data_IF_891107193674
#
_entry.id   IF_891107193674
#
_cell.length_a   1.000
_cell.length_b   1.000
_cell.length_c   1.000
_cell.angle_alpha   90.00
_cell.angle_beta   90.00
_cell.angle_gamma   90.00
#
_symmetry.space_group_name_H-M   'P 1'
#
loop_
_entity.id
_entity.type
_entity.pdbx_description
1 polymer ?
#
# COMPACT_ATOMS: atom_id res chain seq x y z
N UNK A 1 -52.06 -33.97 85.42
CA UNK A 1 -51.45 -35.22 84.62
C UNK A 1 -51.85 -35.01 83.28
N UNK A 2 -53.16 -35.94 82.96
CA UNK A 2 -53.25 -36.55 80.97
C UNK A 2 -53.24 -34.93 80.37
N UNK A 3 -53.81 -34.14 80.69
CA UNK A 3 -53.53 -32.43 79.93
C UNK A 3 -52.40 -31.90 79.74
N UNK A 4 -50.94 -32.11 80.66
CA UNK A 4 -50.12 -31.53 80.39
C UNK A 4 -49.57 -32.59 79.64
N UNK A 5 -49.47 -33.71 79.97
CA UNK A 5 -48.92 -34.81 79.10
C UNK A 5 -49.37 -34.55 77.66
N UNK A 6 -50.50 -34.21 77.03
CA UNK A 6 -50.99 -34.16 75.61
C UNK A 6 -50.08 -32.12 75.09
N UNK A 7 -50.24 -31.57 76.05
CA UNK A 7 -49.73 -30.05 75.40
C UNK A 7 -48.17 -30.67 75.29
N UNK A 8 -47.56 -30.88 76.36
CA UNK A 8 -46.30 -31.45 75.94
C UNK A 8 -46.17 -32.22 74.86
N UNK A 9 -46.73 -33.01 74.18
CA UNK A 9 -47.17 -33.92 72.98
C UNK A 9 -47.14 -33.36 71.79
N UNK A 10 -47.97 -32.43 71.65
CA UNK A 10 -48.49 -31.04 70.73
C UNK A 10 -47.06 -30.24 70.44
N UNK A 11 -46.34 -30.00 71.63
CA UNK A 11 -44.95 -28.81 71.30
C UNK A 11 -44.25 -29.60 70.84
N UNK A 12 -43.94 -30.97 71.01
CA UNK A 12 -42.77 -31.91 70.58
C UNK A 12 -42.69 -32.17 68.93
N UNK A 13 -44.20 -32.36 68.91
CA UNK A 13 -44.62 -32.37 67.25
C UNK A 13 -44.15 -31.27 66.59
N UNK A 14 -44.86 -30.06 67.08
CA UNK A 14 -44.78 -28.80 66.63
C UNK A 14 -43.28 -28.77 66.49
N UNK A 15 -42.22 -28.77 67.00
CA UNK A 15 -41.07 -28.61 67.47
C UNK A 15 -40.39 -29.53 66.15
N UNK A 16 -40.57 -30.48 66.00
CA UNK A 16 -40.13 -31.97 64.98
C UNK A 16 -40.80 -31.43 63.61
N UNK A 17 -42.16 -31.20 63.41
CA UNK A 17 -42.29 -30.80 62.32
C UNK A 17 -42.11 -29.22 61.66
N UNK A 18 -41.44 -28.39 62.57
CA UNK A 18 -40.64 -27.12 62.05
C UNK A 18 -39.03 -27.30 61.42
N UNK A 19 -38.59 -28.61 62.58
CA UNK A 19 -37.40 -28.75 61.86
C UNK A 19 -37.56 -30.01 60.28
N UNK A 20 -38.36 -30.28 60.46
CA UNK A 20 -38.85 -31.09 59.12
C UNK A 20 -38.81 -30.27 58.14
N UNK A 21 -39.92 -29.20 58.79
CA UNK A 21 -40.28 -28.20 56.97
C UNK A 21 -38.97 -27.53 56.86
N UNK A 22 -38.03 -26.99 57.76
CA UNK A 22 -36.64 -25.96 57.55
C UNK A 22 -35.99 -26.60 56.82
N UNK A 23 -35.63 -28.38 57.28
CA UNK A 23 -34.78 -29.08 56.03
C UNK A 23 -35.27 -29.43 55.04
N UNK A 24 -36.42 -29.53 54.44
CA UNK A 24 -37.22 -29.58 53.20
C UNK A 24 -37.17 -28.11 52.51
N UNK A 25 -36.90 -27.41 53.00
CA UNK A 25 -37.03 -25.61 52.53
C UNK A 25 -35.86 -25.74 52.29
N UNK A 26 -34.59 -26.09 53.01
CA UNK A 26 -33.23 -26.37 52.50
C UNK A 26 -32.96 -27.26 51.48
N UNK A 27 -33.46 -28.19 51.18
CA UNK A 27 -33.22 -28.72 49.77
C UNK A 27 -33.96 -28.05 48.69
N UNK A 28 -35.26 -27.92 48.84
CA UNK A 28 -35.71 -27.11 48.18
C UNK A 28 -35.14 -25.74 47.86
N UNK A 29 -34.25 -24.88 48.31
CA UNK A 29 -33.31 -23.90 48.30
C UNK A 29 -31.93 -24.42 47.31
N UNK A 30 -31.24 -25.42 47.64
CA UNK A 30 -30.26 -25.99 47.12
C UNK A 30 -30.35 -26.77 45.67
N UNK A 31 -31.60 -27.13 45.37
CA UNK A 31 -32.31 -27.57 44.05
C UNK A 31 -32.49 -26.47 43.03
N UNK A 32 -33.01 -25.21 43.81
CA UNK A 32 -33.14 -24.26 42.97
C UNK A 32 -31.46 -23.57 42.01
N UNK A 33 -30.69 -23.43 43.19
CA UNK A 33 -29.60 -23.22 43.07
C UNK A 33 -28.52 -24.25 42.23
N UNK A 34 -29.09 -25.30 42.11
CA UNK A 34 -28.16 -26.38 41.35
C UNK A 34 -28.80 -26.16 39.50
N UNK A 35 -30.35 -25.61 39.80
CA UNK A 35 -30.71 -25.39 38.43
C UNK A 35 -30.13 -24.22 37.64
N UNK A 36 -30.39 -23.26 38.66
CA UNK A 36 -30.05 -22.01 38.19
C UNK A 36 -27.81 -21.84 37.68
N UNK A 37 -27.41 -22.52 38.22
CA UNK A 37 -26.21 -23.12 38.04
C UNK A 37 -25.71 -23.99 36.61
N UNK A 38 -26.94 -24.60 36.67
CA UNK A 38 -27.28 -25.18 34.93
C UNK A 38 -27.63 -24.17 33.71
N UNK A 39 -28.40 -23.65 34.75
CA UNK A 39 -28.92 -22.82 33.27
C UNK A 39 -27.43 -21.42 32.97
N UNK A 40 -27.13 -21.42 33.84
CA UNK A 40 -26.26 -20.12 33.53
C UNK A 40 -25.01 -20.99 33.18
N UNK A 41 -24.43 -21.83 33.31
CA UNK A 41 -23.35 -23.02 32.07
C UNK A 41 -23.82 -23.16 30.84
N UNK A 42 -25.38 -23.27 30.44
CA UNK A 42 -26.10 -23.43 29.29
C UNK A 42 -25.84 -22.13 28.35
N UNK A 43 -26.07 -20.88 29.40
CA UNK A 43 -25.89 -19.72 28.52
C UNK A 43 -24.66 -19.32 28.43
N UNK A 44 -23.84 -19.40 28.78
CA UNK A 44 -21.75 -18.89 28.86
C UNK A 44 -22.03 -20.23 27.42
N UNK A 45 -22.15 -21.48 27.42
CA UNK A 45 -21.52 -22.23 26.44
C UNK A 45 -22.71 -21.05 24.70
N UNK A 46 -24.04 -21.15 25.09
CA UNK A 46 -24.42 -20.26 24.17
C UNK A 46 -23.62 -18.96 23.38
N UNK A 47 -23.39 -18.52 24.49
CA UNK A 47 -23.04 -17.16 23.76
C UNK A 47 -21.31 -17.62 23.42
N UNK A 48 -20.50 -18.24 23.95
CA UNK A 48 -19.11 -18.59 23.48
C UNK A 48 -19.03 -19.14 21.77
N UNK A 49 -20.41 -20.35 21.89
CA UNK A 49 -20.50 -20.68 20.54
C UNK A 49 -20.57 -19.41 19.42
N UNK A 50 -21.56 -18.53 19.57
CA UNK A 50 -22.51 -17.34 18.76
C UNK A 50 -21.05 -16.55 18.60
N UNK A 51 -20.07 -16.56 19.89
CA UNK A 51 -18.69 -15.72 19.87
C UNK A 51 -17.77 -16.33 18.77
N UNK A 52 -17.62 -17.45 18.80
CA UNK A 52 -17.08 -18.04 17.77
C UNK A 52 -17.30 -18.21 16.78
N UNK A 53 -18.46 -18.49 16.35
CA UNK A 53 -19.35 -18.47 15.28
C UNK A 53 -19.06 -17.16 14.37
N UNK A 54 -19.48 -16.13 15.13
CA UNK A 54 -19.11 -14.74 14.49
C UNK A 54 -17.63 -13.80 14.34
N UNK A 55 -16.65 -14.75 15.28
CA UNK A 55 -15.29 -14.34 15.14
C UNK A 55 -15.18 -15.31 13.67
N UNK A 56 -15.69 -16.62 13.03
CA UNK A 56 -14.90 -17.34 12.30
C UNK A 56 -15.48 -16.75 11.26
N UNK A 57 -16.79 -15.99 10.71
CA UNK A 57 -17.71 -15.30 9.74
C UNK A 57 -16.67 -13.95 9.24
N UNK A 58 -16.39 -13.51 10.59
CA UNK A 58 -15.59 -12.08 10.14
C UNK A 58 -14.44 -12.27 9.73
N UNK A 59 -13.20 -13.55 9.95
CA UNK A 59 -12.26 -13.96 9.24
C UNK A 59 -12.49 -14.50 7.68
N UNK A 60 -13.32 -14.94 7.49
CA UNK A 60 -14.10 -15.16 5.94
C UNK A 60 -14.50 -14.31 5.16
N UNK A 61 -15.43 -13.54 5.82
CA UNK A 61 -15.74 -12.28 5.34
C UNK A 61 -14.67 -11.45 4.93
N UNK A 62 -13.20 -11.29 5.78
CA UNK A 62 -11.81 -10.70 5.61
C UNK A 62 -11.03 -11.23 4.50
N UNK A 63 -10.83 -13.01 4.65
CA UNK A 63 -10.36 -13.27 3.15
C UNK A 63 -11.10 -13.11 1.74
N UNK A 64 -12.08 -13.01 2.38
CA UNK A 64 -13.21 -12.99 0.99
C UNK A 64 -13.21 -11.82 0.12
N UNK A 65 -12.52 -10.49 0.78
CA UNK A 65 -12.75 -9.00 0.86
C UNK A 65 -11.07 -8.74 -0.01
N UNK A 66 -10.14 -10.06 0.76
CA UNK A 66 -8.71 -9.70 0.32
C UNK A 66 -8.67 -10.38 -1.11
N UNK A 67 -9.53 -11.46 -0.95
CA UNK A 67 -9.43 -12.03 -2.69
C UNK A 67 -10.05 -11.44 -3.64
N UNK A 68 -11.33 -10.58 -3.14
CA UNK A 68 -11.85 -9.67 -4.59
C UNK A 68 -10.59 -8.69 -4.79
N UNK A 69 -10.35 -8.07 -3.64
CA UNK A 69 -9.09 -7.01 -3.92
C UNK A 69 -7.84 -7.77 -5.19
N UNK A 70 -7.36 -8.35 -4.42
CA UNK A 70 -6.28 -9.31 -4.89
C UNK A 70 -6.94 -9.55 -6.52
N UNK A 71 -8.03 -9.74 -7.27
CA UNK A 71 -8.95 -10.21 -8.43
C UNK A 71 -8.77 -8.93 -9.12
N UNK A 72 -9.12 -8.15 -8.08
CA UNK A 72 -9.82 -7.11 -8.99
C UNK A 72 -8.37 -6.03 -9.51
N UNK A 73 -6.72 -6.15 -8.65
CA UNK A 73 -6.07 -5.49 -9.14
C UNK A 73 -5.14 -6.60 -10.13
N UNK A 74 -5.27 -7.29 -10.07
CA UNK A 74 -4.77 -8.86 -11.21
C UNK A 74 -5.80 -8.07 -12.69
N UNK A 75 -6.77 -7.90 -12.37
CA UNK A 75 -7.52 -7.45 -13.59
C UNK A 75 -7.18 -6.07 -14.44
N UNK A 76 -7.00 -5.25 -13.24
CA UNK A 76 -6.10 -3.49 -13.73
C UNK A 76 -4.68 -3.99 -14.19
N UNK A 77 -4.00 -4.89 -13.56
CA UNK A 77 -2.70 -5.01 -14.38
C UNK A 77 -2.74 -5.76 -15.80
N UNK A 78 -3.56 -6.33 -15.84
CA UNK A 78 -4.25 -7.42 -17.18
C UNK A 78 -4.17 -5.98 -18.30
N UNK A 79 -5.23 -5.45 -17.54
CA UNK A 79 -5.71 -4.25 -18.58
C UNK A 79 -4.67 -2.94 -19.06
N UNK A 80 -4.05 -2.93 -17.78
CA UNK A 80 -2.71 -1.95 -18.16
C UNK A 80 -1.57 -2.74 -19.49
N UNK A 81 -1.28 -3.61 -19.18
CA UNK A 81 -0.35 -4.41 -19.99
C UNK A 81 -1.03 -4.65 -21.30
N UNK A 82 -2.35 -4.86 -21.57
CA UNK A 82 -3.16 -5.16 -22.91
C UNK A 82 -2.99 -3.43 -23.80
N UNK A 83 -3.33 -2.41 -22.76
CA UNK A 83 -3.13 -0.77 -23.29
C UNK A 83 -1.93 -0.69 -23.72
N UNK A 84 -0.81 -1.33 -23.04
CA UNK A 84 0.84 -1.18 -23.31
C UNK A 84 1.14 -1.65 -24.45
N UNK A 85 0.78 -2.64 -24.83
CA UNK A 85 1.09 -3.84 -26.15
C UNK A 85 0.38 -3.17 -26.87
N UNK A 86 -0.83 -2.80 -27.35
CA UNK A 86 -1.57 -1.55 -28.29
C UNK A 86 -0.82 -0.58 -28.40
N UNK A 87 0.12 0.19 -27.46
CA UNK A 87 0.56 1.64 -27.74
C UNK A 87 1.77 1.16 -28.45
N UNK A 88 2.36 -0.08 -27.89
CA UNK A 88 3.82 -0.06 -28.81
C UNK A 88 3.28 -1.04 -29.98
N UNK A 89 2.69 -1.36 -30.20
CA UNK A 89 2.02 -2.25 -31.91
C UNK A 89 1.64 -0.89 -32.42
N UNK A 90 1.01 0.15 -32.22
CA UNK A 90 0.77 1.45 -33.03
C UNK A 90 2.06 1.35 -33.64
N UNK A 91 2.91 2.42 -32.40
CA UNK A 91 4.27 2.29 -32.63
C UNK A 91 5.21 2.17 -33.56
N UNK A 92 5.16 0.44 -33.50
CA UNK A 92 5.58 -0.20 -34.53
C UNK A 92 5.30 0.01 -35.98
N UNK A 93 3.57 -0.19 -35.79
CA UNK A 93 3.03 0.34 -37.28
C UNK A 93 3.21 1.57 -38.06
N UNK A 94 3.56 2.24 -37.21
CA UNK A 94 3.63 3.55 -37.66
C UNK A 94 5.09 4.21 -37.76
N UNK A 95 6.02 3.39 -36.93
CA UNK A 95 7.56 3.33 -37.78
C UNK A 95 7.67 2.70 -38.97
N UNK A 96 6.97 1.44 -38.91
CA UNK A 96 6.98 0.94 -40.82
C UNK A 96 6.36 1.63 -41.55
N UNK A 97 5.27 2.40 -41.26
CA UNK A 97 4.52 3.56 -42.35
C UNK A 97 5.76 4.47 -42.86
N UNK A 98 5.91 5.17 -41.88
CA UNK A 98 7.16 6.12 -42.09
C UNK A 98 8.74 5.41 -42.85
N UNK A 99 9.16 4.49 -42.87
CA UNK A 99 9.90 3.58 -43.28
C UNK A 99 9.58 3.68 -44.44
N UNK A 100 8.41 3.04 -45.08
CA UNK A 100 8.06 2.68 -46.26
C UNK A 100 8.07 3.96 -46.67
N UNK A 101 7.08 4.83 -46.47
CA UNK A 101 7.31 6.35 -47.21
C UNK A 101 8.46 7.28 -47.64
N UNK A 102 9.96 6.98 -46.55
CA UNK A 102 11.49 6.96 -47.22
C UNK A 102 11.28 6.14 -48.33
N UNK A 103 11.29 5.03 -47.86
CA UNK A 103 11.76 3.92 -49.12
C UNK A 103 10.94 4.09 -50.85
N UNK A 104 10.21 4.52 -51.01
CA UNK A 104 8.89 5.45 -52.30
C UNK A 104 9.72 6.57 -52.31
N UNK A 105 10.36 7.29 -51.52
CA UNK A 105 10.74 8.77 -52.07
C UNK A 105 12.46 8.34 -52.38
N UNK A 106 12.55 7.50 -52.08
CA UNK A 106 14.19 6.64 -52.58
C UNK A 106 14.34 6.37 -53.72
N UNK A 107 13.08 5.23 -53.87
CA UNK A 107 12.39 4.53 -55.27
C UNK A 107 12.56 5.61 -56.54
N UNK A 108 11.87 6.94 -56.22
CA UNK A 108 11.18 7.81 -57.06
C UNK A 108 11.94 8.92 -57.27
N UNK A 109 13.40 8.66 -56.69
CA UNK A 109 14.18 9.44 -56.76
C UNK A 109 14.11 11.81 -56.35
N UNK A 110 13.36 11.23 -55.02
CA UNK A 110 12.51 12.58 -55.10
C UNK A 110 13.25 13.01 -53.89
N UNK A 111 14.58 13.47 -53.79
CA UNK A 111 15.41 13.61 -53.11
C UNK A 111 14.65 15.12 -52.00
N UNK A 112 14.17 16.07 -52.90
CA UNK A 112 14.19 16.75 -52.01
C UNK A 112 12.74 16.56 -51.34
N UNK A 113 11.83 15.93 -51.15
CA UNK A 113 11.10 15.36 -50.19
C UNK A 113 11.35 15.03 -49.13
N UNK A 114 13.15 13.75 -49.46
CA UNK A 114 13.47 13.23 -47.91
C UNK A 114 14.26 14.11 -47.55
N UNK A 115 14.46 15.18 -47.65
CA UNK A 115 14.95 16.31 -46.71
C UNK A 115 13.96 16.75 -45.96
N UNK A 116 12.63 17.35 -46.21
CA UNK A 116 11.87 17.72 -45.80
C UNK A 116 11.06 17.07 -44.94
N UNK A 117 11.41 15.52 -45.23
CA UNK A 117 10.63 14.73 -43.89
C UNK A 117 11.36 13.97 -43.39
N UNK A 118 12.63 13.64 -43.18
CA UNK A 118 13.81 13.47 -42.59
C UNK A 118 13.71 14.05 -41.12
N UNK A 119 13.69 15.52 -40.88
CA UNK A 119 13.58 16.14 -39.71
C UNK A 119 12.05 16.02 -39.17
N UNK A 120 10.77 15.72 -39.53
CA UNK A 120 9.78 15.37 -39.16
C UNK A 120 9.90 13.72 -38.45
N UNK A 121 10.47 12.74 -39.21
CA UNK A 121 11.00 11.74 -38.37
C UNK A 121 11.96 11.70 -37.00
N UNK A 122 13.23 12.50 -37.43
CA UNK A 122 13.88 12.64 -36.31
C UNK A 122 13.33 13.30 -35.20
N UNK A 123 12.39 14.51 -35.18
CA UNK A 123 11.70 15.09 -34.30
C UNK A 123 10.85 14.28 -33.63
N UNK A 124 10.53 13.77 -34.38
CA UNK A 124 9.52 11.93 -33.49
C UNK A 124 9.78 11.41 -32.59
N UNK A 125 11.28 10.78 -33.16
CA UNK A 125 12.36 9.88 -33.03
C UNK A 125 13.16 10.82 -31.83
N UNK A 126 13.59 12.07 -31.95
CA UNK A 126 13.87 13.27 -30.46
C UNK A 126 12.98 13.65 -29.46
N UNK A 127 11.47 13.11 -29.61
CA UNK A 127 10.25 13.34 -28.51
C UNK A 127 10.15 12.29 -27.64
N UNK A 128 10.76 11.24 -28.65
CA UNK A 128 10.28 9.56 -27.84
C UNK A 128 11.70 9.05 -27.49
N UNK A 129 12.92 10.14 -27.92
CA UNK A 129 14.22 9.33 -27.07
C UNK A 129 13.83 9.34 -26.28
N UNK A 130 13.96 8.41 -25.26
CA UNK A 130 14.59 7.69 -24.21
C UNK A 130 16.09 8.20 -24.24
N UNK A 131 16.83 8.78 -23.84
CA UNK A 131 18.21 9.25 -23.47
C UNK A 131 17.80 8.46 -22.31
N UNK A 132 18.77 7.23 -21.96
CA UNK A 132 19.00 6.53 -20.78
C UNK A 132 19.17 6.79 -19.85
N UNK A 133 18.42 7.31 -18.51
CA UNK A 133 18.35 8.14 -17.90
C UNK A 133 19.42 7.52 -16.82
N UNK A 134 19.43 6.39 -17.03
CA UNK A 134 20.28 5.54 -16.17
C UNK A 134 20.80 4.04 -17.07
N UNK A 135 21.66 3.43 -16.50
CA UNK A 135 22.53 1.76 -17.68
C UNK A 135 21.56 0.74 -16.92
N UNK A 136 20.53 0.70 -15.42
CA UNK A 136 19.53 -0.27 -15.20
C UNK A 136 18.29 0.24 -15.84
N UNK A 137 18.01 -0.87 -16.90
CA UNK A 137 16.99 -0.50 -17.34
C UNK A 137 15.72 -0.81 -17.37
N UNK A 138 15.50 -1.38 -15.90
CA UNK A 138 14.46 -1.36 -15.17
C UNK A 138 14.01 -0.14 -14.66
N UNK A 139 15.05 0.57 -13.91
CA UNK A 139 15.13 1.75 -13.25
C UNK A 139 15.11 2.77 -14.15
N UNK A 140 15.12 2.85 -15.45
CA UNK A 140 15.30 3.49 -16.29
C UNK A 140 13.58 3.71 -16.81
N UNK A 141 13.01 2.94 -16.78
CA UNK A 141 12.08 2.62 -17.33
C UNK A 141 10.94 3.23 -16.75
N UNK A 142 10.79 3.11 -15.10
CA UNK A 142 10.41 3.65 -13.92
C UNK A 142 10.36 5.25 -14.04
N UNK A 143 11.75 5.46 -14.44
CA UNK A 143 12.09 7.11 -13.94
C UNK A 143 11.48 7.71 -15.88
N UNK A 144 11.49 7.26 -16.88
CA UNK A 144 10.75 7.29 -18.04
C UNK A 144 9.08 7.88 -17.66
N UNK A 145 8.24 6.68 -17.17
CA UNK A 145 6.90 6.56 -16.78
C UNK A 145 7.03 7.80 -16.00
N UNK A 146 7.59 7.55 -15.17
CA UNK A 146 7.16 8.93 -13.94
C UNK A 146 7.20 10.42 -14.53
N UNK A 147 8.31 10.64 -15.60
CA UNK A 147 8.58 11.42 -16.10
C UNK A 147 7.09 11.97 -16.93
N UNK A 148 7.07 10.84 -17.84
CA UNK A 148 5.70 11.35 -18.53
C UNK A 148 4.42 11.68 -17.74
N UNK A 149 4.42 10.51 -16.86
CA UNK A 149 3.00 11.34 -15.58
C UNK A 149 3.14 12.84 -14.67
N UNK A 150 4.66 13.03 -14.79
CA UNK A 150 4.73 14.15 -14.26
C UNK A 150 4.45 15.35 -14.77
N UNK A 151 4.99 15.07 -16.51
CA UNK A 151 5.14 15.77 -17.86
C UNK A 151 3.40 16.59 -17.86
N UNK A 152 2.69 14.90 -17.90
CA UNK A 152 0.60 15.61 -18.23
C UNK A 152 0.55 16.54 -16.75
N UNK A 153 0.73 16.93 -15.87
CA UNK A 153 0.76 17.49 -14.83
C UNK A 153 1.36 18.93 -14.58
N UNK A 154 1.69 19.10 -15.35
CA UNK A 154 2.79 20.64 -15.74
C UNK A 154 4.04 20.40 -14.94
N UNK A 155 4.72 19.52 -14.36
CA UNK A 155 5.45 19.20 -13.41
C UNK A 155 6.86 19.06 -14.06
N UNK A 156 7.54 19.76 -13.68
CA UNK A 156 9.02 19.71 -14.24
C UNK A 156 9.91 18.84 -13.60
N UNK A 157 10.68 17.83 -14.06
CA UNK A 157 11.13 16.36 -13.67
C UNK A 157 13.16 16.33 -14.24
N UNK A 158 13.56 16.55 -13.46
CA UNK A 158 15.16 15.92 -13.41
C UNK A 158 15.69 15.23 -13.25
N UNK A 159 16.51 14.59 -13.51
CA UNK A 159 16.90 13.15 -13.26
C UNK A 159 18.62 13.22 -13.48
N UNK A 160 19.50 13.56 -12.90
CA UNK A 160 20.72 13.22 -12.83
C UNK A 160 21.32 11.87 -11.90
N UNK A 161 21.40 10.52 -12.48
CA UNK A 161 20.89 8.76 -11.70
C UNK A 161 22.23 8.53 -12.45
N UNK A 162 23.40 8.11 -11.20
CA UNK A 162 24.39 7.35 -11.62
C UNK A 162 23.81 5.82 -10.26
N UNK A 163 23.79 4.77 -11.14
CA UNK A 163 23.56 3.49 -10.42
C UNK A 163 25.21 2.59 -10.51
N UNK A 164 25.52 2.17 -9.67
CA UNK A 164 26.66 0.84 -9.55
C UNK A 164 26.54 -0.29 -10.61
N UNK A 165 27.14 -0.42 -11.21
CA UNK A 165 27.09 -1.53 -12.43
C UNK A 165 26.54 -3.31 -11.59
N UNK A 166 27.53 -3.34 -10.43
CA UNK A 166 27.16 -4.31 -9.45
C UNK A 166 26.71 -3.87 -8.26
N UNK A 167 25.73 -4.17 -7.97
CA UNK A 167 25.39 -4.00 -6.25
C UNK A 167 25.01 -5.12 -5.73
N UNK A 168 25.31 -5.44 -4.20
CA UNK A 168 24.59 -6.43 -3.12
C UNK A 168 23.21 -5.92 -3.51
N UNK A 169 22.51 -4.98 -3.44
CA UNK A 169 21.28 -4.23 -3.38
C UNK A 169 20.47 -4.89 -4.16
N UNK A 170 19.39 -5.54 -4.44
CA UNK A 170 18.80 -6.23 -5.16
C UNK A 170 17.96 -5.48 -5.80
N UNK A 171 17.82 -5.77 -7.21
CA UNK A 171 16.62 -4.69 -8.59
C UNK A 171 15.83 -4.16 -7.92
N UNK A 172 14.69 -4.82 -6.99
CA UNK A 172 13.62 -5.21 -6.61
C UNK A 172 13.37 -3.56 -5.50
N UNK A 173 14.07 -3.90 -4.68
CA UNK A 173 14.69 -3.05 -3.49
C UNK A 173 14.55 -1.48 -4.32
N UNK A 174 15.85 -1.49 -5.48
CA UNK A 174 16.17 -0.08 -6.06
C UNK A 174 15.10 0.59 -6.74
N UNK A 175 14.01 -0.46 -7.29
CA UNK A 175 12.83 -0.21 -7.88
C UNK A 175 11.76 0.36 -7.18
N UNK A 176 11.67 -0.34 -6.05
CA UNK A 176 10.66 0.10 -5.17
C UNK A 176 10.75 1.30 -4.24
N UNK A 177 12.19 1.80 -4.25
CA UNK A 177 12.71 3.49 -3.41
C UNK A 177 12.58 4.16 -4.63
N UNK A 178 12.83 4.06 -5.89
CA UNK A 178 12.36 5.08 -7.09
C UNK A 178 10.88 4.93 -7.20
N UNK A 179 10.31 4.12 -7.66
CA UNK A 179 9.00 3.72 -7.10
C UNK A 179 7.81 5.26 -6.67
N UNK A 180 8.04 4.76 -5.25
CA UNK A 180 8.07 5.07 -3.78
C UNK A 180 8.14 6.65 -3.76
N UNK A 181 9.59 7.51 -4.07
CA UNK A 181 9.82 8.54 -4.44
C UNK A 181 9.19 9.26 -5.05
N UNK A 182 9.22 8.91 -6.57
CA UNK A 182 8.36 9.61 -7.52
C UNK A 182 6.97 9.59 -7.32
N UNK A 183 6.20 8.76 -6.71
CA UNK A 183 5.03 8.57 -6.73
C UNK A 183 4.67 9.81 -5.82
N UNK A 184 5.31 9.69 -4.58
CA UNK A 184 5.28 10.94 -3.47
C UNK A 184 5.46 12.19 -3.63
N UNK A 185 6.58 12.12 -4.68
CA UNK A 185 7.11 13.54 -5.60
C UNK A 185 6.13 14.21 -6.27
N UNK A 186 5.47 13.43 -7.06
CA UNK A 186 4.41 13.73 -8.39
C UNK A 186 2.90 14.20 -7.16
N UNK A 187 2.99 13.46 -6.26
CA UNK A 187 1.65 13.63 -5.30
C UNK A 187 1.40 14.84 -4.36
N UNK A 188 2.56 15.02 -3.75
CA UNK A 188 2.86 16.97 -3.40
C UNK A 188 2.82 17.76 -4.10
N UNK A 189 3.80 17.79 -5.50
CA UNK A 189 3.44 18.58 -6.65
C UNK A 189 2.09 18.90 -7.33
N UNK A 190 1.76 17.77 -7.28
CA UNK A 190 -0.17 18.17 -7.49
C UNK A 190 -0.80 18.89 -6.46
N UNK A 191 -0.91 18.86 -5.34
CA UNK A 191 -1.33 19.54 -4.01
C UNK A 191 -0.29 20.61 -3.93
N UNK A 192 0.67 20.91 -4.20
CA UNK A 192 1.44 22.15 -3.48
C UNK A 192 1.07 23.85 -4.11
N UNK A 193 -0.03 24.19 -5.23
CA UNK A 193 -0.60 24.45 -5.45
C UNK A 193 0.34 25.62 -6.42
N UNK A 194 2.05 25.72 -6.64
CA UNK A 194 2.92 26.12 -7.44
C UNK A 194 2.30 25.92 -8.44
N UNK A 195 3.22 27.51 -9.06
CA UNK A 195 2.76 27.74 -10.41
C UNK A 195 3.76 27.12 -11.24
N UNK A 196 5.07 26.81 -10.69
CA UNK A 196 6.18 26.17 -11.56
C UNK A 196 6.98 24.75 -10.42
N UNK A 197 5.73 23.77 -10.03
CA UNK A 197 6.06 22.51 -9.09
C UNK A 197 7.50 21.69 -10.32
N UNK A 198 7.90 20.96 -9.42
CA UNK A 198 9.30 20.63 -10.21
C UNK A 198 9.85 19.40 -8.84
N UNK A 199 10.19 18.36 -9.78
CA UNK A 199 11.12 16.99 -9.01
C UNK A 199 12.51 16.95 -9.70
N UNK A 200 13.26 16.85 -8.52
CA UNK A 200 14.75 16.54 -8.98
C UNK A 200 15.40 15.63 -8.36
N UNK A 201 15.63 14.85 -9.36
CA UNK A 201 16.28 13.29 -8.91
C UNK A 201 17.72 13.11 -8.71
N UNK A 202 18.75 13.26 -7.67
CA UNK A 202 20.39 13.14 -8.18
C UNK A 202 20.06 11.51 -7.12
N UNK A 203 21.52 10.90 -8.25
CA UNK A 203 21.54 9.77 -7.11
C UNK A 203 23.49 9.98 -7.43
N UNK A 204 24.48 9.77 -5.79
CA UNK A 204 26.01 9.37 -6.09
C UNK A 204 26.35 8.40 -5.62
N UNK A 205 27.49 7.67 -5.79
CA UNK A 205 28.33 6.88 -5.43
C UNK A 205 29.36 7.29 -4.39
N UNK A 206 29.49 6.95 -3.54
CA UNK A 206 30.73 7.42 -2.64
C UNK A 206 30.97 5.90 -1.13
N UNK A 207 32.52 6.11 -1.26
CA UNK A 207 32.26 5.53 -0.22
C UNK A 207 31.92 3.77 0.42
N UNK A 208 32.07 3.33 -0.72
CA UNK A 208 30.63 1.95 -0.59
C UNK A 208 28.92 2.33 -0.09
N UNK A 209 28.90 3.73 -0.80
CA UNK A 209 27.20 4.17 -0.37
C UNK A 209 26.76 4.21 -1.74
N UNK A 210 25.29 4.09 -2.21
CA UNK A 210 24.59 4.18 -2.88
C UNK A 210 23.78 5.71 -2.31
N UNK A 211 23.72 7.33 -2.84
CA UNK A 211 22.47 8.15 -2.29
C UNK A 211 21.88 8.46 -2.93
N UNK A 212 20.88 8.41 -2.58
CA UNK A 212 19.42 9.34 -4.14
C UNK A 212 19.06 10.14 -2.87
N UNK A 213 19.16 11.38 -3.60
CA UNK A 213 18.64 12.49 -3.23
C UNK A 213 17.41 13.05 -4.36
N UNK A 214 15.99 13.07 -3.83
CA UNK A 214 15.14 13.95 -4.26
C UNK A 214 14.45 14.81 -3.46
N UNK A 215 14.10 16.32 -4.66
CA UNK A 215 13.57 17.18 -4.12
C UNK A 215 12.39 17.85 -5.02
N UNK A 216 11.71 17.54 -4.37
CA UNK A 216 9.90 18.40 -4.97
C UNK A 216 9.18 19.65 -4.15
N UNK A 217 8.65 20.22 -5.12
CA UNK A 217 7.55 21.54 -4.50
C UNK A 217 6.29 20.53 -3.79
N UNK A 218 6.20 21.25 -2.34
CA UNK A 218 4.92 20.65 -1.21
C UNK A 218 4.32 21.75 -1.50
N UNK A 219 3.21 21.93 -0.81
CA UNK A 219 2.57 22.98 0.14
C UNK A 219 2.30 23.28 1.31
N UNK A 220 3.39 24.42 1.78
CA UNK A 220 3.89 24.79 2.80
C UNK A 220 2.68 25.05 3.70
N UNK A 221 1.12 24.81 3.69
CA UNK A 221 0.25 24.98 4.47
C UNK A 221 0.11 23.62 5.23
N UNK A 222 0.93 22.92 4.28
CA UNK A 222 0.63 21.28 4.98
C UNK A 222 2.00 20.66 5.40
N UNK A 223 1.96 20.93 6.94
CA UNK A 223 3.19 20.25 7.66
C UNK A 223 3.38 18.62 6.90
N UNK A 224 4.80 18.40 7.14
CA UNK A 224 4.79 16.71 7.03
C UNK A 224 4.46 16.16 8.04
N UNK A 225 3.41 15.22 8.17
CA UNK A 225 3.38 14.15 9.36
C UNK A 225 3.81 12.90 8.50
N UNK A 226 4.56 11.64 8.71
CA UNK A 226 5.53 10.48 9.15
C UNK A 226 3.85 9.38 8.87
N UNK A 227 2.82 10.06 9.58
CA UNK A 227 1.28 9.13 9.99
C UNK A 227 0.76 9.96 8.91
N UNK A 228 0.13 9.26 7.80
CA UNK A 228 -0.96 9.44 6.41
C UNK A 228 -1.77 10.07 6.82
N UNK A 229 -2.15 11.32 6.26
CA UNK A 229 -3.53 11.83 6.84
C UNK A 229 -4.59 11.19 6.24
N UNK A 230 -4.15 9.77 5.10
CA UNK A 230 -5.25 9.41 4.30
C UNK A 230 -5.95 8.34 4.78
N UNK A 231 -7.40 8.53 6.06
CA UNK A 231 -8.02 7.61 6.21
C UNK A 231 -8.94 6.95 5.11
N UNK A 232 -9.06 7.12 4.03
CA UNK A 232 -9.97 6.46 3.31
C UNK A 232 -9.10 5.73 2.19
N UNK A 233 -8.31 5.20 2.39
CA UNK A 233 -7.82 4.64 0.81
C UNK A 233 -6.94 3.30 1.66
N UNK A 234 -6.71 2.70 1.64
CA UNK A 234 -6.01 0.91 1.90
C UNK A 234 -4.74 0.52 1.78
N UNK A 235 -4.36 1.22 0.67
CA UNK A 235 -2.96 1.02 0.11
C UNK A 235 -2.23 2.29 -0.08
N UNK A 236 -2.85 3.57 0.90
CA UNK A 236 -1.89 5.17 0.22
C UNK A 236 -1.18 5.44 2.02
N UNK A 237 -0.32 5.51 2.18
CA UNK A 237 0.61 5.78 3.17
C UNK A 237 1.58 4.32 4.01
N UNK A 238 1.61 3.63 2.70
CA UNK A 238 3.27 2.78 3.39
C UNK A 238 4.15 2.80 2.36
N UNK A 239 4.48 4.17 1.35
CA UNK A 239 5.41 4.04 0.31
C UNK A 239 6.96 4.66 1.59
N UNK A 240 6.81 5.36 2.51
CA UNK A 240 7.85 5.79 3.20
C UNK A 240 8.10 4.79 4.11
N UNK A 241 7.51 3.77 4.81
CA UNK A 241 7.91 2.72 5.57
C UNK A 241 8.73 1.51 4.98
N UNK A 242 7.98 1.05 3.89
CA UNK A 242 8.85 0.80 2.63
C UNK A 242 10.56 1.26 2.44
N UNK A 243 10.45 2.57 2.15
CA UNK A 243 11.71 2.76 1.88
C UNK A 243 12.82 2.60 3.37
N UNK A 244 12.31 2.66 4.31
CA UNK A 244 12.61 2.66 5.74
C UNK A 244 13.07 1.21 5.80
N UNK A 245 12.00 0.20 5.59
CA UNK A 245 12.55 -0.84 5.95
C UNK A 245 13.25 -1.75 4.61
N UNK A 246 13.74 -1.21 3.70
CA UNK A 246 14.77 -1.65 2.79
C UNK A 246 16.04 -0.60 3.15
N UNK A 247 15.95 0.53 3.42
CA UNK A 247 17.37 1.29 3.90
C UNK A 247 18.07 0.25 5.21
N UNK A 248 16.94 0.02 6.60
CA UNK A 248 17.63 -1.31 7.09
C UNK A 248 18.25 -2.29 6.89
N UNK A 249 17.34 -2.87 6.18
CA UNK A 249 17.82 -4.21 5.61
C UNK A 249 19.42 -4.30 4.70
N UNK A 250 19.49 -2.86 4.56
CA UNK A 250 20.63 -2.98 3.64
C UNK A 250 22.07 -2.22 4.38
N UNK A 251 21.89 -1.75 5.70
CA UNK A 251 22.94 -0.86 6.87
C UNK A 251 22.51 0.38 6.23
N UNK A 252 21.97 0.80 5.35
CA UNK A 252 21.21 2.07 5.23
C UNK A 252 20.35 3.18 6.06
N UNK A 253 19.95 4.52 5.44
CA UNK A 253 19.80 5.10 5.88
C UNK A 253 18.48 6.19 5.24
N UNK A 254 17.45 7.10 6.00
CA UNK A 254 16.91 7.49 5.07
C UNK A 254 16.32 8.73 6.14
N UNK A 255 16.30 10.43 5.74
CA UNK A 255 16.35 11.36 5.88
C UNK A 255 14.73 11.59 5.18
N UNK A 256 13.97 12.63 6.01
CA UNK A 256 12.84 13.28 5.13
C UNK A 256 12.88 14.99 5.95
N UNK A 257 13.39 15.87 4.87
CA UNK A 257 13.28 17.20 5.36
C UNK A 257 12.57 17.81 4.89
N UNK A 258 11.60 18.45 5.73
CA UNK A 258 10.23 19.55 4.73
C UNK A 258 11.08 20.95 5.15
N UNK A 259 11.31 21.69 4.21
CA UNK A 259 11.72 22.94 4.29
C UNK A 259 10.62 24.06 3.66
N UNK A 260 9.20 23.38 4.14
CA UNK A 260 8.19 24.25 3.56
C UNK A 260 7.27 24.00 2.20
N UNK A 261 8.46 25.02 1.73
CA UNK A 261 7.27 25.06 -0.23
C UNK A 261 8.14 23.57 -0.71
N UNK A 262 9.10 23.24 -0.49
CA UNK A 262 9.60 22.03 -0.81
C UNK A 262 10.34 20.59 0.37
N UNK A 263 9.96 19.82 -0.27
CA UNK A 263 10.83 18.78 0.74
C UNK A 263 11.63 17.55 0.13
N UNK A 264 12.64 17.07 0.81
CA UNK A 264 13.86 16.89 0.08
C UNK A 264 13.65 15.13 1.22
N UNK A 265 14.06 14.43 0.41
CA UNK A 265 14.25 12.83 0.65
C UNK A 265 15.64 12.26 0.83
N UNK A 266 15.90 12.11 1.31
CA UNK A 266 17.33 11.32 1.13
C UNK A 266 17.58 9.73 1.23
N UNK A 267 18.06 9.19 0.85
CA UNK A 267 18.38 7.74 0.64
C UNK A 267 19.53 7.22 0.90
N UNK A 268 20.03 6.34 1.48
CA UNK A 268 21.33 6.12 1.52
C UNK A 268 21.84 4.66 1.59
N UNK A 269 22.23 3.65 1.25
CA UNK A 269 22.15 2.42 0.88
C UNK A 269 23.70 1.66 1.27
N UNK A 270 24.14 0.96 1.43
CA UNK A 270 25.54 -0.06 1.25
C UNK A 270 25.36 -0.90 -0.06
N UNK A 271 26.03 -0.63 -0.80
CA UNK A 271 25.86 -1.21 -2.06
C UNK A 271 27.73 -1.86 -2.36
N UNK A 272 28.22 -2.39 -1.33
CA UNK A 272 29.53 -3.28 -1.05
C UNK A 272 29.49 -3.62 0.20
#
# INVERSE_FOLDING_TARGET
MKRDFVILFIELFCVQASFFLEALLQEYVLFCQIMLLFFLVLTYRRIYLLARRSLKNAQEEEKFQALQKQEQLQKEQEQLFVSRKQETLAFQQTTIQKLQTLQNYLKTNEYDKIQDYLPSITDDFQRERFHPICQDSLINAILADKRFLAMQKNIKVTYEVLLPEKSSIPSSELNSIFFNLLDNGIESCNASGSEAPFISVTSKMSAGFLTVHMQNSKDPAQPFNHKTSKKDIPNHGFGLSIIEDICAKNDGSCQWIDNGDTFDSVVMLRYQ
#
